data_IF_839342705079
#
_entry.id   IF_839342705079
#
_cell.length_a   1.000
_cell.length_b   1.000
_cell.length_c   1.000
_cell.angle_alpha   90.00
_cell.angle_beta   90.00
_cell.angle_gamma   90.00
#
_symmetry.space_group_name_H-M   'P 1'
#
loop_
_entity.id
_entity.type
_entity.pdbx_description
1 polymer ?
#
# COMPACT_ATOMS: atom_id res chain seq x y z
N UNK A 1 53.27 -31.28 10.23
CA UNK A 1 53.25 -31.39 11.80
C UNK A 1 52.42 -33.07 12.44
N UNK A 2 51.86 -33.47 11.63
CA UNK A 2 51.32 -34.47 11.77
C UNK A 2 51.74 -35.98 11.28
N UNK A 3 52.94 -36.50 11.11
CA UNK A 3 53.71 -37.44 11.29
C UNK A 3 53.50 -38.34 12.40
N UNK A 4 53.54 -37.67 13.38
CA UNK A 4 53.97 -38.64 14.85
C UNK A 4 52.40 -38.99 15.28
N UNK A 5 51.36 -38.98 14.65
CA UNK A 5 50.11 -39.59 15.59
C UNK A 5 49.84 -40.71 15.29
N UNK A 6 48.97 -41.34 16.04
CA UNK A 6 48.51 -42.93 16.32
C UNK A 6 47.10 -42.76 15.17
N UNK A 7 46.86 -43.80 14.33
CA UNK A 7 45.68 -43.88 13.48
C UNK A 7 44.66 -43.47 13.60
N UNK A 8 44.25 -43.99 15.28
CA UNK A 8 42.83 -43.33 16.05
C UNK A 8 43.16 -42.00 15.93
N UNK A 9 44.08 -41.33 16.55
CA UNK A 9 43.81 -39.92 16.89
C UNK A 9 44.06 -38.89 15.86
N UNK A 10 44.37 -39.64 14.13
CA UNK A 10 43.88 -38.96 12.79
C UNK A 10 42.64 -39.14 12.61
N UNK A 11 42.09 -40.39 12.87
CA UNK A 11 40.67 -40.53 12.86
C UNK A 11 39.59 -39.63 13.83
N UNK A 12 39.98 -39.55 14.85
CA UNK A 12 39.01 -38.45 15.72
C UNK A 12 38.89 -37.18 15.59
N UNK A 13 40.23 -36.98 15.17
CA UNK A 13 40.49 -34.90 14.82
C UNK A 13 39.80 -34.96 12.82
N UNK A 14 39.72 -35.86 12.36
CA UNK A 14 39.31 -36.01 11.45
C UNK A 14 37.36 -35.86 11.48
N UNK A 15 37.10 -36.72 12.08
CA UNK A 15 35.96 -36.90 12.61
C UNK A 15 35.28 -35.64 13.66
N UNK A 16 36.21 -35.14 14.13
CA UNK A 16 35.82 -34.39 15.39
C UNK A 16 35.47 -33.02 14.29
N UNK A 17 36.67 -32.28 13.16
CA UNK A 17 36.60 -31.56 12.38
C UNK A 17 35.65 -31.45 11.81
N UNK A 18 34.97 -32.78 10.72
CA UNK A 18 33.95 -32.91 9.88
C UNK A 18 32.61 -31.97 10.60
N UNK A 19 32.53 -32.80 11.88
CA UNK A 19 31.33 -32.53 12.72
C UNK A 19 30.91 -31.05 12.97
N UNK A 20 32.62 -30.01 13.57
CA UNK A 20 32.57 -28.80 13.78
C UNK A 20 32.19 -28.17 12.29
N UNK A 21 32.38 -28.62 11.40
CA UNK A 21 31.91 -28.08 9.77
C UNK A 21 30.82 -27.97 9.74
N UNK A 22 30.26 -29.01 10.03
CA UNK A 22 28.59 -29.24 9.89
C UNK A 22 28.10 -28.81 10.31
N UNK A 23 27.93 -28.56 12.32
CA UNK A 23 27.52 -27.29 13.04
C UNK A 23 27.60 -26.00 12.72
N UNK A 24 28.96 -26.16 12.22
CA UNK A 24 29.35 -24.11 11.24
C UNK A 24 28.12 -23.33 10.60
N UNK A 25 28.16 -24.69 9.50
CA UNK A 25 27.53 -24.78 8.19
C UNK A 25 25.89 -24.76 9.21
N UNK A 26 25.30 -25.74 9.70
CA UNK A 26 24.17 -26.19 10.36
C UNK A 26 23.79 -24.24 11.29
N UNK A 27 24.37 -23.28 11.73
CA UNK A 27 23.61 -22.72 12.84
C UNK A 27 24.37 -21.71 11.82
N UNK A 28 25.20 -21.54 10.82
CA UNK A 28 25.08 -20.17 9.34
C UNK A 28 23.49 -20.58 8.84
N UNK A 29 23.12 -21.20 8.64
CA UNK A 29 21.71 -21.97 7.87
C UNK A 29 20.29 -21.42 8.39
N UNK A 30 20.59 -21.62 9.70
CA UNK A 30 19.69 -21.56 10.59
C UNK A 30 19.78 -19.74 10.74
N UNK A 31 20.52 -19.41 10.81
CA UNK A 31 20.88 -17.46 10.98
C UNK A 31 20.39 -17.19 9.60
N UNK A 32 20.89 -17.60 8.92
CA UNK A 32 20.54 -17.09 7.44
C UNK A 32 18.53 -17.09 7.05
N UNK A 33 18.52 -18.71 7.49
CA UNK A 33 16.86 -18.65 7.21
C UNK A 33 16.12 -17.92 8.23
N UNK A 34 16.61 -17.38 9.56
CA UNK A 34 15.83 -16.64 10.60
C UNK A 34 15.29 -14.88 9.76
N UNK A 35 16.83 -14.33 9.31
CA UNK A 35 16.76 -13.18 8.64
C UNK A 35 16.19 -13.22 7.36
N UNK A 36 16.01 -14.03 6.69
CA UNK A 36 15.00 -13.99 5.41
C UNK A 36 13.56 -14.12 5.87
N UNK A 37 13.53 -14.79 7.22
CA UNK A 37 11.96 -15.08 7.45
C UNK A 37 11.58 -13.67 7.84
N UNK A 38 12.14 -13.34 8.71
CA UNK A 38 12.17 -12.00 9.16
C UNK A 38 11.69 -10.80 8.65
N UNK A 39 12.61 -10.77 7.15
CA UNK A 39 12.58 -9.75 6.09
C UNK A 39 11.47 -10.01 5.07
N UNK A 40 10.61 -10.97 4.77
CA UNK A 40 9.67 -11.55 4.45
C UNK A 40 8.61 -11.37 4.84
N UNK A 41 8.53 -11.21 6.54
CA UNK A 41 7.14 -11.06 7.17
C UNK A 41 7.45 -9.50 7.33
N UNK A 42 8.43 -8.76 7.65
CA UNK A 42 8.23 -6.93 6.78
C UNK A 42 7.65 -6.51 5.45
N UNK A 43 7.85 -7.38 4.68
CA UNK A 43 7.54 -7.17 3.35
C UNK A 43 6.06 -7.49 3.14
N UNK A 44 5.76 -8.28 3.85
CA UNK A 44 4.44 -8.96 3.75
C UNK A 44 3.56 -8.18 4.36
N UNK A 45 4.23 -7.76 5.78
CA UNK A 45 3.05 -7.25 6.90
C UNK A 45 2.75 -5.76 6.68
N UNK A 46 3.72 -5.44 5.93
CA UNK A 46 4.30 -3.75 6.73
C UNK A 46 4.31 -3.22 4.79
N UNK A 47 4.20 -3.42 3.86
CA UNK A 47 4.60 -3.06 2.86
C UNK A 47 3.34 -3.87 1.87
N UNK A 48 3.26 -5.22 1.58
CA UNK A 48 2.34 -6.00 0.88
C UNK A 48 0.74 -5.32 1.12
N UNK A 49 0.44 -5.36 2.53
CA UNK A 49 -0.92 -5.13 2.62
C UNK A 49 -1.39 -3.95 2.80
N UNK A 50 -0.66 -2.95 3.08
CA UNK A 50 -0.38 -1.22 2.82
C UNK A 50 -1.15 -0.99 1.58
N UNK A 51 -0.04 -1.90 0.21
CA UNK A 51 -0.09 -1.66 -1.22
C UNK A 51 -1.86 -2.35 -1.32
N UNK A 52 -1.86 -3.16 -0.76
CA UNK A 52 -3.60 -3.52 -1.49
C UNK A 52 -4.40 -2.66 -0.76
N UNK A 53 -4.35 -1.75 0.22
CA UNK A 53 -5.28 -0.71 0.69
C UNK A 53 -5.08 0.10 -0.30
N UNK A 54 -4.06 0.78 -0.35
CA UNK A 54 -3.60 1.63 -1.50
C UNK A 54 -4.33 1.31 -2.90
N UNK A 55 -4.15 0.37 -3.31
CA UNK A 55 -4.68 -0.02 -4.34
C UNK A 55 -6.58 0.37 -4.17
N UNK A 56 -6.83 -0.21 -3.38
CA UNK A 56 -8.26 -0.36 -2.75
C UNK A 56 -8.68 1.13 -2.85
N UNK A 57 -7.81 1.87 -2.37
CA UNK A 57 -8.80 3.65 -2.29
C UNK A 57 -8.29 3.95 -4.03
N UNK A 58 -7.17 3.63 -4.93
CA UNK A 58 -7.50 4.25 -5.89
C UNK A 58 -8.55 3.60 -6.93
N UNK A 59 -8.81 2.69 -6.71
CA UNK A 59 -10.06 2.00 -7.18
C UNK A 59 -11.42 2.57 -6.76
N UNK A 60 -11.61 2.76 -5.37
CA UNK A 60 -12.83 3.06 -4.98
C UNK A 60 -12.69 4.92 -5.36
N UNK A 61 -12.00 5.28 -5.40
CA UNK A 61 -12.05 6.76 -5.94
C UNK A 61 -11.97 6.90 -7.34
N UNK A 62 -11.94 5.78 -8.26
CA UNK A 62 -11.80 6.17 -9.85
C UNK A 62 -13.52 5.66 -10.00
N UNK A 63 -13.66 4.91 -9.18
CA UNK A 63 -15.30 3.81 -9.27
C UNK A 63 -16.03 5.30 -8.94
N UNK A 64 -15.90 6.29 -7.83
CA UNK A 64 -16.81 7.04 -7.37
C UNK A 64 -16.41 8.55 -8.73
N UNK A 65 -15.66 8.59 -9.38
CA UNK A 65 -15.70 9.25 -10.23
C UNK A 65 -16.31 9.09 -11.49
N UNK A 66 -16.63 7.74 -11.83
CA UNK A 66 -16.89 6.84 -13.09
C UNK A 66 -18.50 7.23 -12.80
N UNK A 67 -19.14 7.09 -11.32
CA UNK A 67 -20.80 7.19 -10.94
C UNK A 67 -21.20 8.46 -10.98
N UNK A 68 -20.31 9.63 -10.66
CA UNK A 68 -20.39 10.69 -11.05
C UNK A 68 -20.93 10.63 -12.34
N UNK A 69 -19.73 10.88 -13.24
CA UNK A 69 -19.58 11.27 -14.58
C UNK A 69 -20.74 10.28 -15.45
N UNK A 70 -21.01 9.10 -14.20
CA UNK A 70 -22.07 8.06 -15.51
C UNK A 70 -23.31 9.51 -15.14
N UNK A 71 -23.68 9.49 -14.24
CA UNK A 71 -25.06 10.08 -13.71
C UNK A 71 -25.33 11.32 -13.99
N UNK A 72 -24.50 12.07 -14.70
CA UNK A 72 -24.75 13.37 -15.58
C UNK A 72 -24.92 13.53 -16.93
N UNK A 73 -24.42 12.09 -17.61
CA UNK A 73 -25.35 11.77 -18.64
C UNK A 73 -26.35 10.68 -18.72
N UNK A 74 -26.26 9.92 -17.80
CA UNK A 74 -27.53 9.06 -17.16
C UNK A 74 -28.88 9.25 -16.76
N UNK A 75 -29.82 8.33 -16.81
CA UNK A 75 -31.36 8.78 -16.40
C UNK A 75 -31.24 9.23 -15.11
N UNK A 76 -31.63 10.93 -14.91
CA UNK A 76 -32.19 11.35 -13.56
C UNK A 76 -32.42 10.81 -12.49
N UNK A 77 -33.51 9.81 -12.37
CA UNK A 77 -34.31 9.19 -11.66
C UNK A 77 -33.41 8.04 -10.92
N UNK A 78 -32.01 7.65 -11.54
CA UNK A 78 -31.16 6.99 -10.84
C UNK A 78 -29.82 7.77 -10.65
N UNK A 79 -29.61 8.64 -10.47
CA UNK A 79 -29.23 9.56 -10.11
C UNK A 79 -28.61 9.16 -8.50
N UNK A 80 -29.68 9.61 -7.84
CA UNK A 80 -30.12 9.33 -6.47
C UNK A 80 -29.21 7.70 -5.96
N UNK A 81 -29.28 7.08 -6.80
CA UNK A 81 -28.84 5.72 -6.43
C UNK A 81 -27.72 5.36 -7.08
N UNK A 82 -27.12 6.35 -7.77
CA UNK A 82 -25.69 6.21 -8.13
C UNK A 82 -24.74 7.10 -6.96
N UNK A 83 -25.20 8.19 -6.33
CA UNK A 83 -24.95 8.94 -5.66
C UNK A 83 -24.57 8.23 -3.66
N UNK A 84 -25.53 7.16 -3.70
CA UNK A 84 -25.73 6.43 -2.66
C UNK A 84 -24.55 5.17 -2.73
N UNK A 85 -24.22 4.67 -3.85
CA UNK A 85 -22.93 3.96 -3.52
C UNK A 85 -21.66 4.62 -3.60
N UNK A 86 -21.55 5.95 -3.75
CA UNK A 86 -20.26 6.71 -4.09
C UNK A 86 -20.70 7.09 -2.89
N UNK A 87 -21.75 7.40 -1.92
CA UNK A 87 -21.60 8.12 -0.18
C UNK A 87 -21.25 6.48 0.29
N UNK A 88 -21.69 5.45 0.29
CA UNK A 88 -20.83 4.19 0.46
C UNK A 88 -19.23 3.96 0.08
N UNK A 89 -18.47 4.47 -1.41
CA UNK A 89 -17.44 4.17 -1.60
C UNK A 89 -16.64 5.30 -0.72
N UNK A 90 -17.04 6.59 -0.06
CA UNK A 90 -16.42 7.45 0.61
C UNK A 90 -16.20 7.05 1.81
N UNK A 91 -17.68 5.88 2.64
CA UNK A 91 -16.78 5.60 4.06
C UNK A 91 -15.96 4.32 4.09
N UNK A 92 -16.23 3.73 3.13
CA UNK A 92 -15.21 2.93 3.06
C UNK A 92 -13.52 3.26 2.95
N UNK A 93 -13.61 4.20 2.38
CA UNK A 93 -12.55 5.03 1.73
C UNK A 93 -11.92 5.54 3.57
N UNK A 94 -12.89 6.05 4.23
CA UNK A 94 -12.29 6.62 5.36
C UNK A 94 -12.03 5.01 6.40
N UNK A 95 -13.17 4.35 6.48
CA UNK A 95 -12.17 2.91 7.12
C UNK A 95 -11.16 2.14 6.37
N UNK A 96 -10.69 2.62 5.08
CA UNK A 96 -9.38 1.63 4.51
C UNK A 96 -8.01 2.74 5.20
N UNK A 97 -8.45 3.77 4.30
CA UNK A 97 -7.58 4.92 5.40
C UNK A 97 -6.76 5.24 6.89
N UNK A 98 -8.07 4.72 7.38
CA UNK A 98 -7.27 4.46 9.01
C UNK A 98 -6.97 3.47 9.29
N UNK A 99 -7.19 2.12 8.44
CA UNK A 99 -6.84 1.27 9.29
C UNK A 99 -5.29 1.22 8.05
N UNK A 100 -4.94 1.78 7.20
CA UNK A 100 -3.79 2.16 6.71
C UNK A 100 -2.45 2.83 7.95
N UNK A 101 -3.41 3.89 8.62
CA UNK A 101 -2.75 5.04 9.45
C UNK A 101 -2.65 4.44 10.29
N UNK A 102 -3.47 3.12 11.02
CA UNK A 102 -2.89 2.51 11.97
C UNK A 102 -1.32 1.79 12.35
N UNK A 103 -1.19 1.63 11.04
CA UNK A 103 0.12 0.89 10.97
C UNK A 103 1.65 1.54 11.11
N UNK A 104 2.56 0.84 11.34
CA UNK A 104 4.07 1.30 11.56
C UNK A 104 3.75 1.94 10.21
N UNK A 105 4.01 3.71 10.29
CA UNK A 105 4.55 4.53 9.32
C UNK A 105 5.77 5.12 9.68
N UNK A 106 6.72 4.98 8.35
CA UNK A 106 7.86 5.91 8.65
C UNK A 106 7.54 7.57 8.49
N UNK A 107 8.85 8.16 9.12
CA UNK A 107 8.54 9.94 9.15
C UNK A 107 8.26 10.39 7.55
N UNK A 108 8.57 9.46 6.74
CA UNK A 108 8.43 9.86 5.47
C UNK A 108 7.03 9.69 4.78
N UNK A 109 6.38 8.35 5.16
CA UNK A 109 5.05 8.04 5.09
C UNK A 109 3.74 8.65 5.52
N UNK A 110 4.43 9.25 6.71
CA UNK A 110 3.47 9.70 7.34
C UNK A 110 3.33 11.39 7.14
N UNK A 111 3.73 11.88 6.67
CA UNK A 111 3.90 12.94 5.83
C UNK A 111 3.37 13.08 4.41
N UNK A 112 3.48 12.43 3.88
CA UNK A 112 2.84 11.94 2.42
C UNK A 112 1.31 11.09 2.69
N UNK A 113 0.76 10.50 4.06
CA UNK A 113 -0.15 10.47 4.29
C UNK A 113 -1.12 11.35 4.76
N UNK A 114 -0.27 12.11 5.23
CA UNK A 114 -1.25 13.60 5.78
C UNK A 114 -1.14 14.55 4.31
N UNK A 115 -0.12 14.34 3.38
CA UNK A 115 -0.94 15.34 2.09
C UNK A 115 -1.56 14.97 1.53
N UNK A 116 -1.93 13.38 1.32
CA UNK A 116 -2.86 13.00 1.01
C UNK A 116 -4.20 13.32 1.31
N UNK A 117 -4.36 12.90 2.65
CA UNK A 117 -5.46 13.39 3.44
C UNK A 117 -5.95 14.73 3.26
N UNK A 118 -5.03 15.54 3.27
CA UNK A 118 -5.47 17.10 3.15
C UNK A 118 -5.84 17.38 1.62
N UNK A 119 -5.32 16.94 0.68
CA UNK A 119 -5.91 16.82 -0.74
C UNK A 119 -7.15 16.25 -1.01
N UNK A 120 -7.70 15.29 -0.16
CA UNK A 120 -8.65 14.22 -0.19
C UNK A 120 -9.73 14.95 0.16
N UNK A 121 -9.35 15.56 1.76
CA UNK A 121 -10.12 16.46 2.47
C UNK A 121 -10.89 17.53 1.08
N UNK A 122 -10.32 18.35 0.67
CA UNK A 122 -10.57 19.39 -0.14
C UNK A 122 -11.50 18.89 -1.53
N UNK A 123 -10.74 17.90 -2.04
CA UNK A 123 -11.62 17.34 -3.10
C UNK A 123 -13.28 16.72 -2.63
N UNK A 124 -12.95 16.23 -1.70
CA UNK A 124 -14.42 15.83 -1.43
C UNK A 124 -15.03 17.23 -0.69
N UNK A 125 -14.65 18.02 -0.52
CA UNK A 125 -15.57 19.74 0.09
C UNK A 125 -15.64 20.31 -0.89
N UNK A 126 -15.03 20.62 -1.74
CA UNK A 126 -14.94 21.76 -3.03
C UNK A 126 -15.31 21.19 -4.53
N UNK A 127 -15.58 19.90 -4.35
CA UNK A 127 -15.37 19.12 -5.58
C UNK A 127 -16.62 17.92 -6.16
N UNK A 128 -16.54 16.45 -4.54
CA UNK A 128 -17.20 15.75 -4.82
C UNK A 128 -18.75 16.03 -4.43
N UNK A 129 -18.75 16.85 -3.21
CA UNK A 129 -19.88 16.56 -2.29
C UNK A 129 -20.83 17.38 -3.16
N UNK A 130 -20.23 18.61 -3.81
CA UNK A 130 -21.24 19.21 -4.33
C UNK A 130 -21.71 18.77 -6.02
N UNK A 131 -21.13 17.99 -6.42
CA UNK A 131 -21.19 17.09 -7.71
C UNK A 131 -22.41 16.38 -7.01
N UNK A 132 -22.40 15.77 -5.82
CA UNK A 132 -23.18 14.57 -5.49
C UNK A 132 -24.55 15.45 -5.18
N UNK A 133 -24.43 16.53 -4.02
CA UNK A 133 -25.79 17.32 -4.00
C UNK A 133 -26.46 17.84 -5.62
N UNK A 134 -25.55 18.72 -6.62
CA UNK A 134 -26.27 19.31 -7.47
C UNK A 134 -27.20 17.36 -8.36
N UNK A 135 -26.24 16.47 -8.72
CA UNK A 135 -26.85 15.31 -9.02
C UNK A 135 -28.87 14.74 -8.43
N UNK A 136 -28.24 14.96 -7.28
CA UNK A 136 -29.39 14.43 -5.75
C UNK A 136 -30.51 15.45 -6.45
N UNK A 137 -30.22 16.86 -6.77
CA UNK A 137 -31.20 18.14 -6.91
C UNK A 137 -31.76 17.45 -8.80
N UNK A 138 -31.04 17.00 -9.27
CA UNK A 138 -31.10 17.18 -10.58
C UNK A 138 -30.96 18.21 -11.36
N UNK A 139 -30.32 18.61 -10.66
CA UNK A 139 -29.41 20.38 -11.40
C UNK A 139 -28.07 19.43 -11.87
N UNK A 140 -28.37 18.78 -13.83
CA UNK A 140 -27.26 18.06 -14.53
C UNK A 140 -26.66 19.36 -14.87
N UNK A 141 -27.44 20.19 -15.08
CA UNK A 141 -26.21 21.71 -15.76
C UNK A 141 -25.03 22.28 -14.83
N UNK A 142 -25.60 22.28 -13.18
CA UNK A 142 -24.45 22.39 -11.98
C UNK A 142 -23.14 20.96 -11.99
N UNK A 143 -23.99 19.70 -11.97
CA UNK A 143 -22.94 18.79 -11.90
C UNK A 143 -22.50 18.19 -12.88
N UNK A 144 -22.52 18.86 -14.45
CA UNK A 144 -21.97 18.86 -15.21
C UNK A 144 -20.84 20.01 -15.86
N UNK A 145 -21.03 21.38 -15.17
CA UNK A 145 -19.69 22.45 -14.89
C UNK A 145 -19.09 21.68 -13.79
N UNK A 146 -19.31 21.09 -12.56
CA UNK A 146 -18.44 20.62 -12.08
C UNK A 146 -17.16 19.75 -12.19
N UNK A 147 -17.88 18.43 -13.13
CA UNK A 147 -17.37 17.18 -13.34
C UNK A 147 -16.42 17.79 -14.37
N UNK A 148 -16.24 18.62 -15.29
CA UNK A 148 -15.48 19.31 -16.86
C UNK A 148 -14.70 20.39 -15.81
N UNK A 149 -15.09 20.98 -14.89
CA UNK A 149 -14.65 21.88 -14.15
C UNK A 149 -13.44 21.53 -13.39
N UNK A 150 -13.71 21.27 -11.85
CA UNK A 150 -13.24 21.31 -10.91
C UNK A 150 -12.46 19.94 -10.61
N UNK A 151 -13.80 18.71 -11.16
CA UNK A 151 -13.23 17.41 -10.79
C UNK A 151 -11.91 17.41 -11.62
N UNK A 152 -12.18 17.23 -13.38
CA UNK A 152 -10.78 17.42 -14.15
C UNK A 152 -9.74 17.91 -13.50
N UNK A 153 -9.87 19.21 -12.68
CA UNK A 153 -8.92 19.82 -12.38
C UNK A 153 -8.05 19.15 -11.22
N UNK A 154 -8.57 18.88 -9.96
CA UNK A 154 -8.25 18.60 -8.74
C UNK A 154 -7.95 16.95 -8.54
N UNK A 155 -8.70 15.85 -9.36
CA UNK A 155 -8.15 14.47 -9.36
C UNK A 155 -6.94 14.17 -9.80
N UNK A 156 -6.19 14.89 -10.65
CA UNK A 156 -4.99 13.96 -11.15
C UNK A 156 -4.11 14.44 -9.64
N UNK A 157 -4.03 15.28 -8.97
CA UNK A 157 -3.42 15.96 -7.99
C UNK A 157 -3.98 14.80 -6.88
N UNK A 158 -4.92 14.25 -7.03
CA UNK A 158 -5.08 13.21 -5.82
C UNK A 158 -4.94 12.11 -6.09
N UNK A 159 -4.93 11.49 -7.33
CA UNK A 159 -4.25 10.33 -7.74
C UNK A 159 -2.65 10.45 -7.75
N UNK A 160 -2.06 11.53 -7.83
CA UNK A 160 -0.94 11.80 -7.87
C UNK A 160 -0.10 11.70 -6.60
N UNK A 161 -1.08 12.20 -5.40
CA UNK A 161 -0.71 11.59 -3.63
C UNK A 161 -0.64 10.44 -3.44
N UNK A 162 -1.80 9.82 -4.13
CA UNK A 162 -2.06 8.34 -3.69
C UNK A 162 -0.56 7.59 -4.53
N UNK A 163 -0.46 7.58 -5.98
CA UNK A 163 0.41 7.13 -6.33
C UNK A 163 1.79 7.53 -5.75
N UNK A 164 1.96 8.37 -5.07
CA UNK A 164 3.67 8.77 -4.15
C UNK A 164 3.74 7.51 -2.89
N UNK A 165 1.90 7.52 -2.20
CA UNK A 165 2.05 6.73 -0.91
C UNK A 165 2.69 4.78 -1.71
N UNK A 166 2.15 4.55 -2.94
CA UNK A 166 2.35 3.79 -3.35
C UNK A 166 3.74 3.39 -3.87
N UNK A 167 4.61 4.29 -4.53
CA UNK A 167 5.86 4.31 -4.85
C UNK A 167 7.03 4.19 -3.90
N UNK A 168 6.14 4.99 -2.45
CA UNK A 168 7.28 4.73 -1.30
C UNK A 168 6.85 3.32 -0.59
N UNK A 169 6.34 2.35 -0.55
CA UNK A 169 5.96 1.10 -0.64
C UNK A 169 6.82 0.14 -1.30
N UNK A 170 7.18 0.71 -2.79
CA UNK A 170 7.63 0.08 -3.14
C UNK A 170 9.20 -0.18 -3.02
N UNK A 171 9.89 1.07 -2.89
CA UNK A 171 11.26 1.60 -2.72
C UNK A 171 10.96 0.72 -1.31
N UNK A 172 10.19 0.61 -0.30
CA UNK A 172 10.65 0.29 0.90
C UNK A 172 11.24 -0.92 1.30
N UNK A 173 9.94 -1.60 0.18
CA UNK A 173 10.31 -3.16 0.01
C UNK A 173 10.80 -3.92 -0.81
N UNK A 174 11.77 -3.06 -1.90
CA UNK A 174 12.80 -3.24 -2.44
C UNK A 174 14.54 -2.92 -1.63
N UNK A 175 14.19 -1.77 -0.58
CA UNK A 175 15.73 -1.26 0.40
C UNK A 175 15.34 -2.49 1.13
N UNK A 176 13.96 -3.06 2.19
CA UNK A 176 14.02 -4.51 2.82
C UNK A 176 14.82 -5.64 2.56
N UNK A 177 14.45 -5.89 0.98
CA UNK A 177 14.66 -7.05 0.46
C UNK A 177 16.28 -7.14 0.36
N UNK A 178 16.81 -5.85 -0.32
CA UNK A 178 18.46 -5.75 -0.63
C UNK A 178 19.10 -5.73 0.64
N UNK A 179 18.69 -5.18 1.93
CA UNK A 179 19.01 -5.34 3.23
C UNK A 179 19.13 -7.12 3.79
N UNK A 180 18.01 -8.30 3.17
CA UNK A 180 18.24 -9.52 3.45
C UNK A 180 19.54 -10.16 2.92
N UNK A 181 19.89 -9.54 1.66
CA UNK A 181 20.98 -10.19 0.83
C UNK A 181 22.14 -9.78 1.51
N UNK A 182 22.54 -8.77 2.75
CA UNK A 182 24.06 -8.55 2.73
C UNK A 182 24.17 -9.07 3.89
#
# INVERSE_FOLDING_TARGET
MLKNLSIKSRLIFVIALLSLIMLAIGIGGLVSIAKVNASLKTVYEDRVIALGQLDHIVRVIDTNQFLVAKAVSGDPAQAGAEMDKVTAGIADLDKTSSAYMATYLTPEEKALSEKYRDIRKNYLQTTLKPAMDALRAQDTKTATDIVQGSMTRELPALNDAANALIQLQLDTAKAEYEKSQR
#
